data_IF_418108728035
#
_entry.id   IF_418108728035
#
_cell.length_a   1.000
_cell.length_b   1.000
_cell.length_c   1.000
_cell.angle_alpha   90.00
_cell.angle_beta   90.00
_cell.angle_gamma   90.00
#
_symmetry.space_group_name_H-M   'P 1'
#
loop_
_entity.id
_entity.type
_entity.pdbx_description
1 polymer ?
#
# COMPACT_ATOMS: atom_id res chain seq x y z
N UNK A 1 -15.70 10.88 7.02
CA UNK A 1 -14.64 10.09 5.68
C UNK A 1 -14.42 8.55 6.72
N UNK A 2 -15.03 7.18 5.58
CA UNK A 2 -14.54 5.64 6.48
C UNK A 2 -13.60 5.30 6.24
N UNK A 3 -12.67 5.95 6.96
CA UNK A 3 -11.13 5.32 6.66
C UNK A 3 -11.41 3.60 7.71
N UNK A 4 -10.81 2.65 7.07
CA UNK A 4 -10.92 1.19 7.93
C UNK A 4 -9.69 0.70 7.34
N UNK A 5 -9.38 0.40 8.51
CA UNK A 5 -7.89 -0.79 8.60
C UNK A 5 -8.11 -1.59 7.18
N UNK A 6 -7.76 -2.05 6.18
CA UNK A 6 -7.20 -3.21 5.30
C UNK A 6 -6.90 -4.68 6.08
N UNK A 7 -6.42 -4.38 6.81
CA UNK A 7 -5.40 -5.48 8.05
C UNK A 7 -6.46 -5.86 9.46
N UNK A 8 -7.01 -5.15 10.22
CA UNK A 8 -7.80 -5.48 11.04
C UNK A 8 -9.37 -5.35 10.69
N UNK A 9 -9.96 -4.22 9.83
CA UNK A 9 -11.25 -3.82 9.46
C UNK A 9 -11.61 -2.70 10.64
N UNK A 10 -10.92 -2.78 11.51
CA UNK A 10 -11.43 -1.66 12.64
C UNK A 10 -11.41 0.08 12.24
N UNK A 11 -12.24 1.26 12.04
CA UNK A 11 -12.56 1.97 11.96
C UNK A 11 -11.60 2.82 12.24
N UNK A 12 -10.73 3.62 11.37
CA UNK A 12 -9.99 4.96 11.29
C UNK A 12 -10.79 6.26 11.81
N UNK A 13 -10.62 7.08 12.82
CA UNK A 13 -11.17 8.25 12.31
C UNK A 13 -10.20 9.34 12.66
N UNK A 14 -10.25 9.71 11.34
CA UNK A 14 -9.00 10.63 11.25
C UNK A 14 -9.17 11.98 11.99
N UNK A 15 -10.26 12.20 13.15
CA UNK A 15 -10.50 13.55 13.88
C UNK A 15 -9.30 12.74 15.24
N UNK A 16 -9.59 11.68 15.64
CA UNK A 16 -9.11 11.05 16.74
C UNK A 16 -7.44 10.90 16.45
N UNK A 17 -6.96 10.31 15.18
CA UNK A 17 -5.51 10.70 14.58
C UNK A 17 -5.09 12.15 14.98
N UNK A 18 -5.39 13.32 14.21
CA UNK A 18 -5.26 14.84 14.62
C UNK A 18 -5.31 15.15 15.97
N UNK A 19 -5.78 14.33 16.72
CA UNK A 19 -6.13 14.95 18.50
C UNK A 19 -4.75 14.68 18.97
N UNK A 20 -4.16 13.95 18.75
CA UNK A 20 -2.91 13.27 18.85
C UNK A 20 -1.43 14.00 18.70
N UNK A 21 -1.05 14.85 19.97
CA UNK A 21 0.04 15.63 19.44
C UNK A 21 1.11 15.13 18.67
N UNK A 22 1.79 13.84 18.90
CA UNK A 22 2.78 12.67 18.45
C UNK A 22 2.41 12.68 16.59
N UNK A 23 0.85 11.91 16.53
CA UNK A 23 0.10 12.19 15.39
C UNK A 23 0.33 12.95 14.25
N UNK A 24 -0.18 14.27 15.26
CA UNK A 24 -0.02 15.23 14.23
C UNK A 24 1.43 15.64 13.58
N UNK A 25 2.37 15.73 14.63
CA UNK A 25 3.97 16.12 14.14
C UNK A 25 4.32 15.23 13.07
N UNK A 26 4.31 13.64 13.44
CA UNK A 26 4.05 12.82 12.44
C UNK A 26 3.40 12.90 10.98
N UNK A 27 2.76 13.03 11.01
CA UNK A 27 1.66 13.37 9.76
C UNK A 27 2.33 14.82 8.78
N UNK A 28 2.85 16.08 10.23
CA UNK A 28 3.52 17.43 9.77
C UNK A 28 4.32 16.77 8.66
N UNK A 29 5.96 15.60 9.92
CA UNK A 29 6.41 15.44 8.99
C UNK A 29 6.60 14.47 7.49
N UNK A 30 5.89 13.58 7.43
CA UNK A 30 5.26 13.12 6.48
C UNK A 30 4.76 13.50 5.08
N UNK A 31 3.76 14.77 5.13
CA UNK A 31 3.60 15.66 4.61
C UNK A 31 4.61 16.74 3.78
N UNK A 32 5.42 17.12 4.61
CA UNK A 32 6.74 17.84 4.05
C UNK A 32 7.47 17.18 3.24
N UNK A 33 7.79 15.31 2.75
CA UNK A 33 8.74 15.04 2.26
C UNK A 33 7.86 14.81 1.37
N UNK A 34 8.90 14.66 0.19
CA UNK A 34 8.73 13.74 -1.29
C UNK A 34 7.60 12.91 -0.64
N UNK A 35 7.03 12.02 -2.39
CA UNK A 35 6.12 11.28 -2.21
C UNK A 35 6.72 9.87 -1.78
N UNK A 36 8.12 9.54 -2.45
CA UNK A 36 9.10 8.96 -2.45
C UNK A 36 9.81 8.30 -1.21
N UNK A 37 9.91 9.18 -0.73
CA UNK A 37 10.83 9.21 0.75
C UNK A 37 9.91 8.89 1.92
N UNK A 38 8.62 9.90 1.64
CA UNK A 38 7.27 9.65 2.46
C UNK A 38 6.59 8.17 2.77
N UNK A 39 6.75 7.66 1.35
CA UNK A 39 5.94 6.09 1.14
C UNK A 39 7.23 5.35 1.81
N UNK A 40 8.36 4.91 1.22
CA UNK A 40 9.32 4.60 1.98
C UNK A 40 9.84 4.79 3.28
N UNK A 41 9.57 5.40 4.35
CA UNK A 41 9.78 5.92 5.61
C UNK A 41 8.53 4.88 6.46
N UNK A 42 7.38 5.37 5.69
CA UNK A 42 6.10 4.87 6.44
C UNK A 42 6.29 2.99 6.33
N UNK A 43 6.88 2.65 5.16
CA UNK A 43 7.34 1.23 5.20
C UNK A 43 8.18 0.76 5.93
N UNK A 44 9.31 1.62 6.20
CA UNK A 44 10.10 1.20 7.24
C UNK A 44 9.94 1.26 8.49
N UNK A 45 8.82 2.30 9.10
CA UNK A 45 8.53 2.18 10.21
C UNK A 45 7.64 1.10 10.47
N UNK A 46 6.66 0.45 9.61
CA UNK A 46 5.79 -0.97 9.87
C UNK A 46 7.33 -2.01 10.11
N UNK A 47 8.22 -2.24 9.94
CA UNK A 47 9.52 -3.12 10.80
C UNK A 47 9.17 -3.33 12.05
N UNK A 48 9.49 -2.15 12.84
CA UNK A 48 9.24 -1.90 13.91
C UNK A 48 8.03 -2.12 14.49
N UNK A 49 7.27 -2.48 14.13
CA UNK A 49 5.62 -3.11 14.88
C UNK A 49 5.93 -4.37 15.07
N UNK A 50 5.53 -4.42 16.62
CA UNK A 50 5.57 -5.77 17.39
C UNK A 50 4.02 -6.67 16.43
N UNK A 51 4.32 -8.13 17.16
CA UNK A 51 3.36 -8.86 16.46
C UNK A 51 1.46 -8.63 16.99
N UNK A 52 2.20 -8.27 18.52
CA UNK A 52 0.64 -8.57 19.13
C UNK A 52 -0.39 -6.76 19.68
N UNK A 53 0.84 -5.66 18.59
CA UNK A 53 0.41 -4.21 19.55
C UNK A 53 0.70 -3.06 18.51
N UNK A 54 0.56 -1.92 18.19
CA UNK A 54 0.32 -1.09 17.63
C UNK A 54 1.67 -0.03 17.60
N UNK A 55 2.60 -0.05 16.91
CA UNK A 55 3.56 1.42 17.02
C UNK A 55 2.90 2.58 17.67
N UNK A 56 3.17 3.07 18.56
CA UNK A 56 3.02 3.91 19.33
C UNK A 56 3.32 5.29 18.68
N UNK A 57 2.65 6.13 18.76
CA UNK A 57 2.81 7.49 17.76
C UNK A 57 4.11 8.29 18.01
N UNK A 58 4.50 8.48 19.53
CA UNK A 58 5.56 8.55 20.02
C UNK A 58 6.77 7.87 19.84
N UNK A 59 6.83 7.00 19.44
CA UNK A 59 7.84 6.19 19.29
C UNK A 59 7.86 5.96 17.70
N UNK A 60 7.22 6.12 16.34
CA UNK A 60 6.73 6.26 15.50
C UNK A 60 7.34 7.98 15.08
N UNK A 61 7.44 8.88 15.84
CA UNK A 61 7.67 10.35 15.45
C UNK A 61 9.39 9.99 16.13
N UNK A 62 9.72 9.38 16.73
CA UNK A 62 11.08 9.39 17.38
C UNK A 62 12.13 8.77 16.26
N UNK A 63 11.11 7.01 15.94
CA UNK A 63 11.91 6.54 15.07
C UNK A 63 12.42 7.40 13.31
N UNK A 64 11.05 8.20 13.12
CA UNK A 64 11.41 8.99 11.97
C UNK A 64 12.43 10.45 11.75
N UNK A 65 11.89 11.06 12.51
CA UNK A 65 12.91 12.13 13.02
C UNK A 65 14.77 11.20 13.47
N UNK A 66 14.90 10.01 14.15
CA UNK A 66 16.21 9.61 14.01
C UNK A 66 16.69 8.86 12.68
N UNK A 67 15.79 8.53 11.61
CA UNK A 67 15.61 8.11 10.49
C UNK A 67 16.17 9.23 9.42
N UNK A 68 15.14 10.15 10.01
CA UNK A 68 15.77 11.46 8.62
C UNK A 68 16.96 12.27 9.01
N UNK A 69 17.63 11.84 9.90
CA UNK A 69 18.57 12.70 10.80
C UNK A 69 20.26 11.70 10.11
N UNK A 70 19.31 10.52 9.72
CA UNK A 70 20.85 9.72 9.11
C UNK A 70 21.34 10.27 7.72
N UNK A 71 20.84 10.82 6.81
CA UNK A 71 20.95 10.95 5.63
C UNK A 71 20.47 12.29 5.16
N UNK A 72 21.17 13.10 4.46
CA UNK A 72 20.70 14.13 4.00
C UNK A 72 20.59 14.36 2.64
N UNK A 73 20.67 13.18 1.99
CA UNK A 73 20.08 13.33 0.79
C UNK A 73 18.94 12.36 0.72
N UNK A 74 17.28 13.14 0.11
CA UNK A 74 16.32 12.38 0.48
C UNK A 74 16.24 10.94 -0.34
N UNK A 75 16.68 10.89 -1.90
CA UNK A 75 16.80 10.14 -2.89
C UNK A 75 17.70 8.72 -2.59
N UNK A 76 18.67 9.10 -1.77
CA UNK A 76 19.66 8.07 -1.33
C UNK A 76 18.92 7.66 0.03
N UNK A 77 18.53 8.32 0.71
CA UNK A 77 17.69 7.91 2.10
C UNK A 77 16.60 6.82 1.74
N UNK A 78 15.51 7.34 0.64
CA UNK A 78 14.50 6.82 -0.12
C UNK A 78 14.77 5.28 -0.45
N UNK A 79 15.79 5.62 -1.11
CA UNK A 79 16.42 3.94 -1.97
C UNK A 79 16.97 2.93 -0.42
N UNK A 80 17.64 3.39 0.13
CA UNK A 80 18.15 2.48 1.31
C UNK A 80 16.92 2.15 2.56
N UNK A 81 15.81 3.04 2.43
CA UNK A 81 14.79 2.43 3.31
C UNK A 81 13.86 1.60 2.46
N UNK A 82 13.98 1.67 1.14
CA UNK A 82 12.96 0.19 0.65
C UNK A 82 13.51 -0.44 0.28
N UNK A 83 15.25 -0.47 0.12
CA UNK A 83 16.00 -1.89 0.07
C UNK A 83 15.97 -2.66 1.58
N UNK A 84 16.10 -1.44 2.37
CA UNK A 84 16.02 -2.68 3.32
C UNK A 84 14.87 -2.85 4.25
N UNK A 85 13.16 -2.50 4.19
CA UNK A 85 12.23 -3.10 3.85
C UNK A 85 12.03 -3.90 3.09
N UNK A 86 12.29 -4.17 1.87
CA UNK A 86 12.13 -5.86 1.23
C UNK A 86 13.04 -6.60 1.70
N UNK A 87 14.60 -6.20 2.08
CA UNK A 87 15.83 -7.66 2.19
C UNK A 87 15.00 -7.82 3.36
N UNK A 88 14.01 -7.10 4.72
CA UNK A 88 14.12 -7.89 5.70
C UNK A 88 12.72 -8.49 5.81
N UNK A 89 11.56 -7.98 4.59
CA UNK A 89 10.43 -8.96 4.22
C UNK A 89 10.25 -10.30 3.37
N UNK A 90 12.00 -10.62 2.21
CA UNK A 90 11.63 -11.45 1.95
C UNK A 90 12.73 -12.67 3.09
N UNK A 91 13.14 -12.18 4.54
CA UNK A 91 13.92 -12.68 5.06
C UNK A 91 12.53 -13.59 5.96
N UNK A 92 11.29 -13.08 5.79
CA UNK A 92 10.41 -13.65 6.83
C UNK A 92 9.58 -12.63 7.29
N UNK A 93 9.42 -11.81 7.56
CA UNK A 93 9.35 -10.30 8.03
C UNK A 93 8.33 -10.40 9.34
N UNK A 94 8.56 -11.32 9.67
CA UNK A 94 8.03 -11.42 11.15
C UNK A 94 8.31 -10.89 12.68
N UNK A 95 9.00 -10.77 12.68
CA UNK A 95 10.13 -10.40 13.56
C UNK A 95 10.45 -8.71 13.84
N UNK A 96 10.22 -7.93 15.10
CA UNK A 96 10.05 -6.30 14.28
C UNK A 96 11.81 -6.57 14.91
N UNK A 97 12.35 -5.21 14.09
CA UNK A 97 13.48 -4.70 14.04
C UNK A 97 13.97 -4.25 15.83
N UNK A 98 15.13 -4.18 16.01
CA UNK A 98 15.41 -3.20 17.37
C UNK A 98 16.33 -2.38 17.23
N UNK A 99 16.57 -2.44 15.68
CA UNK A 99 18.08 -0.68 15.74
C UNK A 99 17.67 -0.31 14.17
N UNK A 100 18.39 0.48 13.75
CA UNK A 100 18.95 1.52 12.28
C UNK A 100 19.97 0.51 12.02
N UNK A 101 20.98 -0.64 12.86
CA UNK A 101 21.98 -1.04 12.34
C UNK A 101 21.99 -1.38 10.91
N UNK A 102 21.09 -1.98 10.21
CA UNK A 102 20.63 -2.49 9.18
C UNK A 102 20.68 -1.57 7.76
N UNK A 103 19.97 -0.51 8.36
CA UNK A 103 19.81 0.33 7.33
C UNK A 103 21.26 1.04 7.40
N UNK A 104 21.90 1.63 8.31
CA UNK A 104 23.28 2.17 8.31
C UNK A 104 24.24 1.64 7.27
N UNK A 105 24.26 0.02 7.46
CA UNK A 105 25.24 -0.78 6.92
C UNK A 105 24.24 -0.36 5.44
N UNK A 106 23.48 -0.27 4.87
CA UNK A 106 22.78 -0.09 3.87
C UNK A 106 23.24 0.81 2.82
N UNK A 107 23.44 2.23 3.92
CA UNK A 107 23.95 3.14 3.55
C UNK A 107 25.24 3.61 3.20
N UNK A 108 26.24 2.79 4.01
CA UNK A 108 27.52 2.38 4.09
C UNK A 108 27.96 1.78 2.67
N UNK A 109 27.36 1.02 2.49
CA UNK A 109 27.54 0.02 0.93
C UNK A 109 27.26 0.55 -0.06
N UNK A 110 26.68 1.50 -0.15
CA UNK A 110 26.69 2.36 -1.24
C UNK A 110 27.31 3.49 -2.03
N UNK A 111 28.09 3.08 -2.88
CA UNK A 111 28.88 4.43 -3.26
C UNK A 111 27.97 5.81 -3.27
N UNK A 112 28.19 6.65 -2.72
CA UNK A 112 27.55 7.96 -3.28
C UNK A 112 28.07 8.53 -4.22
N UNK A 113 26.84 7.50 -5.14
CA UNK A 113 26.49 8.13 -6.84
C UNK A 113 25.70 9.00 -6.73
N UNK A 114 26.13 10.56 -7.32
CA UNK A 114 25.21 11.59 -7.58
C UNK A 114 23.97 11.19 -8.56
N UNK A 115 23.01 11.58 -8.56
CA UNK A 115 21.83 11.89 -9.26
C UNK A 115 21.92 11.30 -10.60
N UNK A 116 21.19 9.84 -10.07
CA UNK A 116 19.91 9.18 -10.91
C UNK A 116 18.37 8.85 -10.71
N UNK A 117 18.01 9.93 -11.12
CA UNK A 117 16.17 10.21 -11.11
C UNK A 117 15.77 8.63 -11.62
N UNK A 118 16.06 7.69 -11.89
CA UNK A 118 15.07 6.54 -12.32
C UNK A 118 13.70 6.61 -12.04
N UNK A 119 13.24 8.02 -13.41
CA UNK A 119 11.54 8.15 -13.56
C UNK A 119 11.35 6.97 -13.78
N UNK A 120 10.85 5.70 -12.93
CA UNK A 120 10.17 4.46 -13.49
C UNK A 120 8.88 5.44 -14.28
N UNK A 121 9.07 5.03 -15.83
CA UNK A 121 7.83 5.02 -16.36
C UNK A 121 6.65 4.79 -15.90
N UNK A 122 5.64 6.01 -15.70
CA UNK A 122 4.14 5.52 -15.29
C UNK A 122 3.59 4.45 -16.42
N UNK A 123 3.84 3.37 -16.28
CA UNK A 123 3.10 2.43 -16.91
C UNK A 123 2.04 2.65 -16.88
N UNK A 124 1.18 3.63 -18.42
CA UNK A 124 0.09 4.29 -18.58
C UNK A 124 -0.96 3.18 -17.68
N UNK A 125 -1.92 3.41 -16.80
CA UNK A 125 -3.19 3.08 -16.11
C UNK A 125 -3.91 2.84 -17.70
N UNK A 126 -3.91 1.54 -18.34
CA UNK A 126 -4.71 1.33 -19.29
C UNK A 126 -6.43 1.81 -18.58
N UNK A 127 -7.23 2.02 -19.67
CA UNK A 127 -8.78 3.03 -18.82
C UNK A 127 -9.23 1.38 -18.66
N UNK A 128 -9.64 1.02 -17.61
CA UNK A 128 -10.13 -0.36 -16.31
C UNK A 128 -11.22 -0.14 -17.41
N UNK A 129 -11.48 -0.85 -18.74
CA UNK A 129 -12.61 -1.60 -19.51
C UNK A 129 -13.67 -1.84 -18.61
N UNK A 130 -15.05 -1.04 -18.21
CA UNK A 130 -16.26 -1.44 -17.89
C UNK A 130 -16.85 -3.05 -17.91
N UNK A 131 -17.18 -3.54 -16.78
CA UNK A 131 -17.23 -4.93 -17.55
C UNK A 131 -18.51 -4.79 -18.22
N UNK A 132 -18.51 -5.51 -19.39
CA UNK A 132 -19.47 -5.70 -20.29
C UNK A 132 -20.29 -6.74 -19.63
N UNK A 133 -21.67 -6.32 -19.34
CA UNK A 133 -23.11 -7.57 -18.82
C UNK A 133 -23.07 -8.42 -19.79
N UNK A 134 -22.68 -9.48 -19.72
CA UNK A 134 -23.59 -10.99 -20.59
C UNK A 134 -25.22 -10.72 -21.03
N UNK A 135 -25.45 -11.11 -21.95
CA UNK A 135 -27.16 -10.48 -21.92
C UNK A 135 -27.67 -11.75 -21.30
N UNK A 136 -28.85 -11.70 -20.83
CA UNK A 136 -30.06 -12.22 -19.88
C UNK A 136 -30.40 -13.24 -20.98
N UNK A 137 -29.86 -14.43 -19.78
CA UNK A 137 -30.58 -15.60 -19.84
C UNK A 137 -32.09 -16.29 -20.20
N UNK A 138 -32.70 -15.45 -19.74
CA UNK A 138 -34.16 -14.93 -19.64
C UNK A 138 -34.83 -14.50 -21.40
N UNK A 139 -33.97 -14.37 -22.15
CA UNK A 139 -34.77 -14.12 -23.67
C UNK A 139 -34.57 -15.38 -24.51
N UNK A 140 -33.64 -16.21 -24.50
CA UNK A 140 -33.21 -17.61 -24.79
C UNK A 140 -33.88 -18.26 -24.35
N UNK A 141 -34.81 -18.77 -23.10
CA UNK A 141 -35.18 -19.49 -22.54
C UNK A 141 -37.02 -19.57 -23.26
N UNK A 142 -37.62 -17.96 -23.15
CA UNK A 142 -38.55 -17.89 -23.74
C UNK A 142 -38.36 -18.04 -25.57
N UNK A 143 -37.51 -17.84 -26.27
CA UNK A 143 -37.79 -18.73 -27.38
C UNK A 143 -37.67 -20.05 -27.69
N UNK A 144 -36.89 -20.42 -26.85
CA UNK A 144 -37.21 -22.12 -26.49
C UNK A 144 -38.47 -22.84 -26.37
N UNK A 145 -39.08 -22.10 -25.07
CA UNK A 145 -40.49 -22.56 -24.72
C UNK A 145 -41.38 -22.46 -25.99
N UNK A 146 -41.58 -21.24 -27.20
CA UNK A 146 -42.43 -20.73 -27.75
C UNK A 146 -42.04 -21.90 -29.06
N UNK A 147 -40.52 -22.48 -29.09
CA UNK A 147 -40.51 -23.61 -30.40
C UNK A 147 -40.64 -25.34 -30.12
N UNK A 148 -41.07 -25.15 -28.48
CA UNK A 148 -41.48 -26.58 -28.13
C UNK A 148 -42.96 -26.27 -28.53
N UNK A 149 -43.36 -25.26 -28.00
CA UNK A 149 -44.98 -25.01 -28.08
C UNK A 149 -45.50 -24.78 -29.49
N UNK A 150 -45.10 -24.92 -30.65
CA UNK A 150 -45.18 -24.80 -31.85
C UNK A 150 -45.13 -25.86 -32.64
N UNK A 151 -44.04 -27.04 -31.96
CA UNK A 151 -43.95 -28.36 -32.59
C UNK A 151 -45.01 -29.15 -32.11
N UNK A 152 -45.61 -28.72 -30.45
CA UNK A 152 -46.10 -29.70 -29.81
C UNK A 152 -48.13 -29.49 -30.36
N UNK A 153 -48.17 -28.22 -30.82
CA UNK A 153 -49.80 -27.71 -31.99
C UNK A 153 -49.62 -28.51 -33.80
N UNK A 154 -48.56 -29.08 -34.08
CA UNK A 154 -48.60 -29.76 -34.90
C UNK A 154 -49.06 -30.59 -35.19
N UNK A 155 -48.73 -31.68 -34.17
CA UNK A 155 -49.43 -33.15 -34.13
C UNK A 155 -51.00 -33.28 -33.49
N UNK A 156 -52.21 -32.94 -34.71
CA UNK A 156 -53.40 -33.41 -34.98
C UNK A 156 -53.87 -33.33 -35.51
N UNK A 157 -53.12 -34.36 -36.69
CA UNK A 157 -53.98 -34.85 -38.01
C UNK A 157 -53.87 -36.26 -37.73
#
# INVERSE_FOLDING_TARGET
MLARCPVCHSHLQLEAIVQDEAARELLGVLSALDATLSRALVGYLGLWRPAKQDLRWDRALRLAREVLALEADPARLAWALSETTEAIRAKGGSTPIKSHGYLKRVLEGTPQSAGAGAVVPSEQVAPRAAPVKAPSATVDGVMRLEALKRRARGSDT
#
